data_IF_885726194261
#
_entry.id   IF_885726194261
#
_cell.length_a   1.000
_cell.length_b   1.000
_cell.length_c   1.000
_cell.angle_alpha   90.00
_cell.angle_beta   90.00
_cell.angle_gamma   90.00
#
_symmetry.space_group_name_H-M   'P 1'
#
loop_
_entity.id
_entity.type
_entity.pdbx_description
1 polymer ?
#
# COMPACT_ATOMS: atom_id res chain seq x y z
N UNK A 1 6.04 -17.96 -17.69
CA UNK A 1 5.27 -16.92 -16.66
C UNK A 1 4.91 -15.92 -17.43
N UNK A 2 4.11 -15.05 -16.85
CA UNK A 2 3.56 -13.78 -17.98
C UNK A 2 4.26 -12.54 -17.22
N UNK A 3 4.34 -11.81 -18.25
CA UNK A 3 5.42 -10.66 -18.01
C UNK A 3 4.98 -10.07 -16.67
N UNK A 4 3.69 -9.89 -16.24
CA UNK A 4 3.20 -9.11 -14.69
C UNK A 4 4.06 -10.17 -13.78
N UNK A 5 3.92 -11.33 -13.80
CA UNK A 5 4.31 -12.30 -12.92
C UNK A 5 6.10 -12.26 -12.42
N UNK A 6 6.62 -11.94 -13.55
CA UNK A 6 7.96 -11.31 -13.36
C UNK A 6 8.64 -10.29 -12.88
N UNK A 7 7.62 -9.52 -13.15
CA UNK A 7 7.69 -8.40 -12.34
C UNK A 7 7.69 -8.03 -11.01
N UNK A 8 6.12 -8.87 -10.48
CA UNK A 8 5.74 -8.75 -9.51
C UNK A 8 6.52 -9.31 -8.48
N UNK A 9 6.93 -10.78 -9.07
CA UNK A 9 7.99 -11.33 -7.86
C UNK A 9 9.66 -10.72 -7.78
N UNK A 10 10.11 -9.75 -8.65
CA UNK A 10 11.23 -8.71 -8.68
C UNK A 10 10.91 -7.52 -7.75
N UNK A 11 9.72 -7.10 -7.82
CA UNK A 11 9.64 -6.25 -6.71
C UNK A 11 9.47 -6.97 -5.31
N UNK A 12 8.78 -7.81 -5.21
CA UNK A 12 8.77 -8.36 -3.89
C UNK A 12 10.26 -8.62 -3.38
N UNK A 13 11.75 -9.02 -4.26
CA UNK A 13 12.58 -9.33 -3.86
C UNK A 13 13.50 -7.74 -3.44
N UNK A 14 12.90 -6.37 -3.70
CA UNK A 14 13.33 -5.52 -3.08
C UNK A 14 13.14 -5.22 -1.98
N UNK A 15 13.90 -4.46 -0.97
CA UNK A 15 13.78 -3.81 0.10
C UNK A 15 12.78 -2.34 0.33
N UNK A 16 12.15 -2.34 -0.88
CA UNK A 16 11.20 -0.75 -1.01
C UNK A 16 10.32 -0.79 -0.17
N UNK A 17 10.33 0.32 0.57
CA UNK A 17 8.95 1.06 0.90
C UNK A 17 8.62 2.12 -0.55
N UNK A 18 7.23 1.64 -0.58
CA UNK A 18 5.74 2.03 -1.82
C UNK A 18 4.78 2.69 -1.02
N UNK A 19 4.19 4.13 -2.16
CA UNK A 19 3.13 4.75 -1.41
C UNK A 19 2.43 3.90 -1.85
N UNK A 20 0.65 4.08 -1.43
CA UNK A 20 -0.25 2.75 -2.07
C UNK A 20 -0.62 3.38 -3.58
N UNK A 21 -0.30 4.69 -3.84
CA UNK A 21 -0.79 4.97 -5.51
C UNK A 21 0.72 4.06 -6.10
N UNK A 22 1.57 3.87 -5.83
CA UNK A 22 2.32 3.06 -6.63
C UNK A 22 1.98 1.79 -6.61
N UNK A 23 1.71 1.05 -5.07
CA UNK A 23 1.30 -0.23 -4.93
C UNK A 23 -0.06 -0.54 -5.89
N UNK A 24 -1.00 0.00 -6.24
CA UNK A 24 -2.19 0.20 -6.65
C UNK A 24 -1.41 -0.15 -8.39
N UNK A 25 -0.34 0.39 -8.60
CA UNK A 25 0.44 0.08 -10.43
C UNK A 25 0.98 -0.93 -10.42
N UNK A 26 1.94 -1.66 -9.17
CA UNK A 26 2.63 -2.70 -8.94
C UNK A 26 1.44 -3.72 -9.22
N UNK A 27 0.59 -3.78 -8.74
CA UNK A 27 -0.04 -5.19 -8.72
C UNK A 27 -1.29 -4.89 -9.30
N UNK A 28 -1.43 -4.16 -10.49
CA UNK A 28 -1.63 -4.01 -11.79
C UNK A 28 -3.84 -4.11 -11.49
N UNK A 29 -3.59 -2.97 -10.92
CA UNK A 29 -5.48 -3.58 -10.08
C UNK A 29 -6.19 -2.97 -11.00
N UNK A 30 -5.34 -1.82 -11.98
CA UNK A 30 -6.84 -1.04 -12.84
C UNK A 30 -6.94 -0.38 -12.50
N UNK A 31 -7.37 -0.08 -10.47
CA UNK A 31 -7.96 1.12 -9.70
C UNK A 31 -6.64 2.05 -9.76
N UNK A 32 -7.66 3.40 -9.35
CA UNK A 32 -6.26 4.05 -8.54
C UNK A 32 -6.43 4.05 -7.28
N UNK A 33 -5.50 5.39 -6.82
CA UNK A 33 -5.32 5.14 -5.31
C UNK A 33 -6.63 5.45 -4.20
N UNK A 34 -7.07 6.31 -4.64
CA UNK A 34 -8.58 6.99 -3.51
C UNK A 34 -9.21 5.48 -3.43
N UNK A 35 -9.24 4.71 -4.81
CA UNK A 35 -10.29 3.19 -4.84
C UNK A 35 -9.46 2.16 -3.72
N UNK A 36 -8.56 2.63 -4.31
CA UNK A 36 -7.20 1.49 -3.15
C UNK A 36 -7.42 1.40 -1.69
N UNK A 37 -7.43 3.17 -1.27
CA UNK A 37 -7.68 3.50 0.26
C UNK A 37 -9.67 2.92 0.68
N UNK A 38 -9.86 3.18 -0.32
CA UNK A 38 -11.68 2.86 0.10
C UNK A 38 -11.47 1.34 0.32
N UNK A 39 -11.04 0.52 -0.61
CA UNK A 39 -11.27 -1.32 -0.76
C UNK A 39 -10.12 -1.30 1.04
N UNK A 40 -9.09 -0.87 1.05
CA UNK A 40 -8.34 -1.12 2.34
C UNK A 40 -9.13 -0.48 3.60
N UNK A 41 -9.87 0.48 3.85
CA UNK A 41 -10.74 0.84 4.51
C UNK A 41 -12.07 0.10 4.92
N UNK A 42 -12.59 -0.39 4.18
CA UNK A 42 -14.28 -1.39 3.75
C UNK A 42 -13.72 -3.14 4.63
N UNK A 43 -11.94 -3.09 4.61
CA UNK A 43 -11.47 -4.51 5.28
C UNK A 43 -10.42 -3.98 6.39
N UNK A 44 -11.06 -2.69 7.02
CA UNK A 44 -10.15 -2.36 8.27
C UNK A 44 -9.08 -2.43 8.32
N UNK A 45 -8.29 -1.83 7.49
CA UNK A 45 -6.77 -2.18 7.26
C UNK A 45 -6.49 -0.44 7.43
N UNK A 46 -6.71 0.31 7.42
CA UNK A 46 -6.80 1.67 7.23
C UNK A 46 -7.94 2.28 8.10
N UNK A 47 -7.95 3.23 8.97
CA UNK A 47 -9.06 3.66 9.65
C UNK A 47 -9.82 4.70 8.87
N UNK A 48 -11.37 4.64 9.18
CA UNK A 48 -12.37 5.56 8.12
C UNK A 48 -11.48 6.85 8.44
N UNK A 49 -12.08 7.58 7.21
CA UNK A 49 -11.93 8.97 7.29
C UNK A 49 -10.01 9.54 7.48
N UNK A 50 -9.15 8.35 7.48
CA UNK A 50 -7.85 8.56 7.67
C UNK A 50 -7.15 7.91 6.62
N UNK A 51 -5.62 8.47 5.97
CA UNK A 51 -4.49 7.92 5.61
C UNK A 51 -3.96 6.35 6.35
N UNK A 52 -4.01 6.33 7.89
CA UNK A 52 -3.21 5.79 8.63
C UNK A 52 -3.56 4.48 8.53
N UNK A 53 -2.60 3.47 8.89
CA UNK A 53 -3.26 2.14 9.14
C UNK A 53 -3.64 1.81 10.14
N UNK A 54 -4.12 0.30 10.39
CA UNK A 54 -4.64 0.23 11.92
C UNK A 54 -3.15 -0.48 12.43
N UNK A 55 -3.16 0.11 13.66
CA UNK A 55 -1.65 -0.31 14.31
C UNK A 55 -1.93 -1.94 14.14
N UNK A 56 -2.41 -2.67 14.42
CA UNK A 56 -2.18 -4.16 14.23
C UNK A 56 -1.35 -4.60 12.88
N UNK A 57 -1.40 -4.13 11.91
CA UNK A 57 -0.80 -4.39 10.65
C UNK A 57 0.10 -3.55 10.24
N UNK A 58 0.61 -1.94 10.96
CA UNK A 58 1.87 -2.12 11.15
C UNK A 58 2.90 -2.92 11.96
N UNK A 59 2.22 -3.57 13.35
CA UNK A 59 3.63 -4.17 13.85
C UNK A 59 3.45 -5.63 12.92
N UNK A 60 2.25 -5.86 12.33
CA UNK A 60 2.11 -7.48 11.69
C UNK A 60 3.85 -7.07 10.34
N UNK A 61 3.98 -5.67 10.06
CA UNK A 61 5.08 -5.35 9.21
C UNK A 61 4.44 -5.04 7.50
N UNK A 62 3.41 -4.64 7.39
CA UNK A 62 2.32 -4.49 6.66
C UNK A 62 2.49 -2.99 6.16
N UNK A 63 2.53 -2.02 6.84
CA UNK A 63 2.80 -0.67 6.61
C UNK A 63 3.65 -0.04 7.29
N UNK A 64 3.85 1.27 7.09
CA UNK A 64 5.47 1.73 7.85
C UNK A 64 4.47 3.66 7.75
N UNK A 65 4.12 3.87 8.28
CA UNK A 65 4.30 5.80 8.59
C UNK A 65 5.10 6.09 8.43
N UNK A 66 5.36 7.13 7.77
CA UNK A 66 6.39 8.22 7.47
C UNK A 66 5.68 9.52 7.77
N UNK A 67 6.11 10.44 8.79
CA UNK A 67 5.97 11.90 8.65
C UNK A 67 6.81 13.11 7.92
N UNK A 68 5.94 13.72 6.87
CA UNK A 68 6.88 14.76 6.29
C UNK A 68 6.55 16.10 6.73
N UNK A 69 7.18 17.07 6.56
CA UNK A 69 6.88 18.81 6.50
C UNK A 69 6.35 18.78 5.02
N UNK A 70 5.01 19.67 4.97
CA UNK A 70 4.67 20.15 3.74
C UNK A 70 4.29 21.30 4.06
N UNK A 71 4.44 21.90 2.96
CA UNK A 71 3.84 23.72 2.46
C UNK A 71 2.49 23.43 2.26
N UNK A 72 1.93 24.44 3.32
CA UNK A 72 0.00 23.73 3.05
C UNK A 72 -0.41 25.37 2.67
N UNK A 73 -1.36 25.50 1.69
CA UNK A 73 -2.22 26.70 1.86
C UNK A 73 -3.44 26.82 2.63
N UNK A 74 -3.10 28.09 3.76
CA UNK A 74 -4.01 28.41 4.45
C UNK A 74 -4.51 29.54 4.42
N UNK A 75 -5.82 30.16 4.10
CA UNK A 75 -6.11 31.72 3.56
C UNK A 75 -5.24 31.88 2.64
N UNK A 76 -4.44 31.17 1.80
CA UNK A 76 -3.58 31.87 0.47
C UNK A 76 -2.51 31.76 0.99
N UNK A 77 -2.02 31.40 2.50
CA UNK A 77 -0.68 31.93 2.93
C UNK A 77 -0.10 30.75 3.39
N UNK A 78 1.27 30.12 2.43
CA UNK A 78 1.82 28.60 2.48
C UNK A 78 2.19 28.57 4.04
N UNK A 79 2.05 27.40 4.79
CA UNK A 79 2.37 27.07 6.09
C UNK A 79 2.77 25.55 6.36
N UNK A 80 3.56 25.90 7.11
CA UNK A 80 4.65 23.87 7.19
C UNK A 80 3.42 23.71 8.19
N UNK A 81 3.36 21.80 7.51
CA UNK A 81 2.08 21.16 8.21
C UNK A 81 3.00 19.61 8.59
N UNK A 82 2.82 19.05 9.64
CA UNK A 82 3.36 17.71 9.57
C UNK A 82 2.18 17.12 9.01
N UNK A 83 2.82 15.91 8.03
CA UNK A 83 1.48 15.41 6.94
C UNK A 83 2.36 13.86 7.49
N UNK A 84 1.45 12.85 7.79
CA UNK A 84 1.22 11.62 8.22
C UNK A 84 1.17 10.93 6.77
N UNK A 85 2.27 10.12 6.10
CA UNK A 85 1.81 9.28 4.89
C UNK A 85 2.33 7.84 5.45
N UNK A 86 0.92 7.24 4.55
CA UNK A 86 1.59 5.73 4.58
C UNK A 86 2.28 4.65 3.55
N UNK A 87 3.04 4.11 4.04
CA UNK A 87 3.56 3.40 2.59
C UNK A 87 3.23 2.12 3.03
N UNK A 88 3.85 1.01 1.89
CA UNK A 88 3.68 -0.45 2.20
C UNK A 88 4.69 -0.87 1.92
N UNK A 89 5.16 -1.80 2.81
CA UNK A 89 6.47 -2.41 2.48
C UNK A 89 5.76 -3.72 1.44
N UNK A 90 7.06 -4.66 0.99
CA UNK A 90 7.00 -5.69 -0.04
C UNK A 90 6.29 -6.73 0.50
N UNK A 91 6.00 -6.84 1.62
CA UNK A 91 5.26 -8.14 2.75
C UNK A 91 3.70 -7.44 2.61
N UNK A 92 3.47 -6.06 2.65
CA UNK A 92 2.47 -5.39 2.96
C UNK A 92 1.76 -5.34 1.24
N UNK A 93 2.73 -5.55 0.17
CA UNK A 93 2.28 -5.59 -1.01
C UNK A 93 1.91 -7.23 -1.46
N UNK A 94 2.54 -8.19 -1.08
CA UNK A 94 1.95 -9.34 -1.04
C UNK A 94 0.60 -9.76 -0.45
N UNK A 95 0.56 -9.24 0.97
CA UNK A 95 -0.67 -8.88 1.78
C UNK A 95 -1.46 -8.49 0.74
N UNK A 96 -1.70 -7.37 0.56
CA UNK A 96 -3.00 -6.80 -0.22
C UNK A 96 -2.91 -7.39 -1.65
N UNK A 97 -2.00 -7.96 -2.26
CA UNK A 97 -2.47 -9.21 -3.76
C UNK A 97 -3.10 -10.12 -3.11
N UNK A 98 -3.14 -10.61 -2.33
CA UNK A 98 -3.77 -12.18 -1.65
C UNK A 98 -5.00 -11.75 -1.29
N UNK A 99 -5.31 -10.46 -0.72
CA UNK A 99 -6.34 -10.07 -0.27
C UNK A 99 -7.39 -9.42 -1.22
N UNK A 100 -6.82 -8.94 -2.35
CA UNK A 100 -7.50 -8.61 -3.90
C UNK A 100 -7.47 -9.59 -4.46
N UNK A 101 -6.89 -10.55 -4.03
CA UNK A 101 -7.04 -11.63 -5.19
C UNK A 101 -6.39 -11.78 -6.75
N UNK A 102 -4.92 -10.79 -6.42
CA UNK A 102 -3.91 -10.14 -7.43
C UNK A 102 -3.83 -11.99 -8.38
N UNK A 103 -2.79 -12.32 -7.32
CA UNK A 103 -2.35 -13.56 -7.25
C UNK A 103 -3.26 -14.73 -6.75
N UNK A 104 -3.77 -15.54 -7.30
CA UNK A 104 -4.48 -17.14 -7.41
C UNK A 104 -2.61 -17.51 -6.68
N UNK A 105 -3.02 -17.70 -4.90
CA UNK A 105 -2.12 -18.82 -5.16
C UNK A 105 -2.81 -20.16 -5.13
N UNK A 106 -1.71 -21.22 -6.23
CA UNK A 106 -1.91 -22.03 -6.40
C UNK A 106 -1.31 -22.80 -5.28
N UNK A 107 -2.06 -23.03 -4.43
CA UNK A 107 -1.67 -24.25 -3.42
C UNK A 107 -2.28 -25.30 -3.69
N UNK A 108 -0.50 -25.86 -4.50
CA UNK A 108 -0.66 -27.02 -4.53
C UNK A 108 0.67 -28.01 -5.35
N UNK A 109 1.44 -27.04 -4.71
CA UNK A 109 3.11 -27.71 -5.03
C UNK A 109 4.07 -27.42 -3.81
N UNK A 110 4.34 -28.69 -3.20
CA UNK A 110 5.14 -29.49 -2.07
C UNK A 110 4.45 -30.70 -1.60
N UNK A 111 4.87 -31.39 -2.44
CA UNK A 111 5.60 -32.88 -1.93
C UNK A 111 5.02 -33.19 -0.59
#
# INVERSE_FOLDING_TARGET
>A
MKPRDEYINKVFESSSLVQLSEAAKLLGLGIGRNTLYAVLREKKMIFQNSTEPIQYYVDKGYFVMKQELKQIPVNGIMVPKVVSQTFVTQKGLAYIAKILNVITTNQNQKS
#
